data_IF_000673209778
#
_entry.id   IF_000673209778
#
_cell.length_a   1.000
_cell.length_b   1.000
_cell.length_c   1.000
_cell.angle_alpha   90.00
_cell.angle_beta   90.00
_cell.angle_gamma   90.00
#
_symmetry.space_group_name_H-M   'P 1'
#
loop_
_entity.id
_entity.type
_entity.pdbx_description
1 polymer ?
#
# COMPACT_ATOMS: atom_id res chain seq x y z
N UNK A 1 -13.74 -9.57 -12.64
CA UNK A 1 -12.89 -10.37 -13.74
C UNK A 1 -12.05 -9.84 -14.68
N UNK A 2 -11.00 -9.73 -15.43
CA UNK A 2 -10.01 -9.74 -16.41
C UNK A 2 -10.19 -9.79 -17.27
N UNK A 3 -10.24 -9.14 -18.54
CA UNK A 3 -10.72 -10.05 -19.95
C UNK A 3 -9.73 -9.18 -20.43
N UNK A 4 -9.21 -9.90 -22.21
CA UNK A 4 -8.63 -10.02 -23.39
C UNK A 4 -8.92 -8.12 -23.44
N UNK A 5 -10.21 -7.79 -23.74
CA UNK A 5 -10.90 -7.16 -24.46
C UNK A 5 -11.46 -5.67 -23.85
N UNK A 6 -11.60 -5.93 -22.40
CA UNK A 6 -11.67 -4.63 -21.41
C UNK A 6 -10.67 -4.52 -20.36
N UNK A 7 -10.19 -5.71 -20.23
CA UNK A 7 -9.54 -5.58 -18.55
C UNK A 7 -10.16 -5.78 -17.87
N UNK A 8 -10.25 -5.39 -16.31
CA UNK A 8 -10.86 -5.67 -15.62
C UNK A 8 -12.92 -5.17 -15.54
N UNK A 9 -13.34 -5.86 -15.53
CA UNK A 9 -14.55 -5.90 -15.79
C UNK A 9 -15.47 -6.14 -14.15
N UNK A 10 -16.13 -4.90 -13.34
CA UNK A 10 -16.75 -4.66 -12.28
C UNK A 10 -18.45 -4.77 -12.99
N UNK A 11 -18.83 -5.99 -11.85
CA UNK A 11 -20.70 -6.10 -12.40
C UNK A 11 -20.82 -5.86 -11.11
N UNK A 12 -22.11 -5.69 -11.00
CA UNK A 12 -23.00 -5.85 -9.72
C UNK A 12 -23.25 -7.02 -9.87
N UNK A 13 -22.89 -7.82 -8.45
CA UNK A 13 -23.38 -9.27 -8.09
C UNK A 13 -25.14 -9.68 -8.71
N UNK A 14 -25.75 -8.14 -8.47
CA UNK A 14 -27.21 -8.32 -7.96
C UNK A 14 -27.60 -8.39 -9.80
N UNK A 15 -26.84 -8.24 -10.70
CA UNK A 15 -26.91 -8.20 -12.27
C UNK A 15 -26.73 -9.22 -12.87
N UNK A 16 -25.60 -10.51 -11.69
CA UNK A 16 -25.34 -11.10 -12.29
C UNK A 16 -26.80 -12.46 -12.89
N UNK A 17 -27.45 -12.64 -14.17
CA UNK A 17 -28.30 -13.28 -14.02
C UNK A 17 -27.76 -15.20 -14.09
N UNK A 18 -26.75 -15.17 -14.85
CA UNK A 18 -25.72 -16.05 -14.97
C UNK A 18 -24.50 -15.92 -15.29
N UNK A 19 -23.54 -17.68 -14.86
CA UNK A 19 -22.17 -17.39 -14.82
C UNK A 19 -22.20 -18.63 -15.19
N UNK A 20 -20.95 -18.62 -15.84
CA UNK A 20 -20.71 -20.02 -16.58
C UNK A 20 -19.20 -19.98 -17.00
N UNK A 21 -17.92 -20.76 -16.32
CA UNK A 21 -16.98 -20.99 -16.60
C UNK A 21 -16.54 -22.85 -17.01
N UNK A 22 -16.20 -22.42 -17.87
CA UNK A 22 -16.02 -24.41 -18.83
C UNK A 22 -14.70 -24.53 -18.01
N UNK A 23 -13.30 -24.03 -17.43
CA UNK A 23 -12.06 -23.80 -16.60
C UNK A 23 -12.67 -24.22 -15.58
N UNK A 24 -11.87 -25.33 -14.26
CA UNK A 24 -11.63 -25.25 -13.00
C UNK A 24 -11.35 -24.24 -12.26
N UNK A 25 -12.49 -23.70 -11.39
CA UNK A 25 -11.93 -22.25 -10.37
C UNK A 25 -11.55 -23.00 -8.76
N UNK A 26 -10.79 -21.98 -8.53
CA UNK A 26 -10.60 -22.10 -7.06
C UNK A 26 -12.03 -21.05 -6.51
N UNK A 27 -12.77 -21.62 -5.73
CA UNK A 27 -13.65 -20.86 -4.81
C UNK A 27 -13.43 -20.57 -3.27
N UNK A 28 -13.40 -19.04 -3.38
CA UNK A 28 -13.35 -18.80 -1.81
C UNK A 28 -14.96 -18.43 -1.62
N UNK A 29 -15.57 -19.22 -0.46
CA UNK A 29 -17.08 -18.58 0.24
C UNK A 29 -16.75 -17.80 1.57
N UNK A 30 -17.90 -16.76 1.91
CA UNK A 30 -18.12 -15.97 3.22
C UNK A 30 -17.62 -16.85 4.51
N UNK A 31 -17.77 -18.27 4.54
CA UNK A 31 -17.76 -19.25 5.53
C UNK A 31 -16.42 -19.71 5.96
N UNK A 32 -15.50 -18.89 4.83
CA UNK A 32 -14.05 -19.28 4.73
C UNK A 32 -13.44 -20.77 3.51
N UNK A 33 -14.81 -21.28 3.34
CA UNK A 33 -14.29 -22.41 2.38
C UNK A 33 -13.56 -22.14 1.14
N UNK A 34 -12.72 -23.20 1.03
CA UNK A 34 -11.71 -23.36 -0.47
C UNK A 34 -12.39 -24.10 -1.13
N UNK A 35 -13.26 -24.10 -2.12
CA UNK A 35 -13.61 -24.98 -3.14
C UNK A 35 -12.87 -25.11 -4.40
N UNK A 36 -11.34 -26.21 -4.29
CA UNK A 36 -10.58 -26.27 -5.46
C UNK A 36 -11.82 -26.97 -6.74
N UNK A 37 -11.25 -26.40 -7.95
CA UNK A 37 -11.23 -26.91 -8.87
C UNK A 37 -12.92 -27.77 -9.52
N UNK A 38 -13.31 -26.34 -9.18
CA UNK A 38 -14.87 -26.40 -9.88
C UNK A 38 -15.72 -25.56 -10.81
N UNK A 39 -16.30 -26.53 -11.75
CA UNK A 39 -16.44 -25.56 -12.97
C UNK A 39 -17.64 -24.96 -12.25
N UNK A 40 -17.92 -23.69 -12.95
CA UNK A 40 -18.22 -22.56 -12.64
C UNK A 40 -19.78 -22.25 -13.13
N UNK A 41 -21.33 -22.98 -12.44
CA UNK A 41 -22.60 -22.66 -13.06
C UNK A 41 -23.44 -21.84 -12.18
N UNK A 42 -23.76 -20.52 -12.45
CA UNK A 42 -25.39 -20.49 -11.36
C UNK A 42 -26.41 -20.75 -12.40
N UNK A 43 -27.22 -21.16 -11.95
CA UNK A 43 -28.98 -21.16 -12.86
C UNK A 43 -29.41 -20.82 -11.58
N UNK A 44 -30.41 -19.82 -12.34
CA UNK A 44 -31.27 -18.97 -10.78
C UNK A 44 -30.31 -18.71 -9.73
N UNK A 45 -29.65 -17.73 -9.83
CA UNK A 45 -29.11 -17.43 -8.18
C UNK A 45 -28.43 -18.39 -7.47
N UNK A 46 -28.58 -19.88 -7.96
CA UNK A 46 -27.76 -21.53 -7.04
C UNK A 46 -26.35 -21.36 -7.64
N UNK A 47 -25.22 -21.71 -7.29
CA UNK A 47 -24.11 -22.23 -7.28
C UNK A 47 -24.20 -23.53 -7.55
N UNK A 48 -23.77 -24.11 -8.51
CA UNK A 48 -24.21 -25.65 -8.79
C UNK A 48 -22.07 -26.36 -8.94
N UNK A 49 -22.12 -25.84 -7.98
CA UNK A 49 -20.31 -27.14 -7.48
C UNK A 49 -20.86 -28.26 -7.66
N UNK A 50 -19.99 -29.18 -8.43
CA UNK A 50 -20.00 -30.44 -8.54
C UNK A 50 -18.91 -30.83 -8.02
N UNK A 51 -18.69 -31.45 -6.71
CA UNK A 51 -17.80 -32.87 -6.18
C UNK A 51 -18.24 -33.76 -5.11
N UNK A 52 -17.09 -34.86 -5.08
CA UNK A 52 -17.81 -35.68 -4.40
C UNK A 52 -18.22 -35.56 -2.87
N UNK A 53 -18.10 -34.42 -2.27
CA UNK A 53 -17.63 -34.21 -0.89
C UNK A 53 -18.36 -32.86 -0.20
N UNK A 54 -19.35 -31.78 -1.07
CA UNK A 54 -20.18 -30.92 -1.00
C UNK A 54 -22.04 -31.17 -0.35
N UNK A 55 -21.71 -31.57 1.09
CA UNK A 55 -23.52 -31.97 1.56
C UNK A 55 -23.88 -30.10 1.67
N UNK A 56 -23.29 -29.05 1.39
CA UNK A 56 -24.04 -27.72 1.81
C UNK A 56 -24.37 -27.30 0.31
N UNK A 57 -25.66 -26.56 0.24
CA UNK A 57 -25.69 -25.94 -1.01
C UNK A 57 -25.20 -24.31 -0.61
N UNK A 58 -24.67 -23.69 -1.81
CA UNK A 58 -24.36 -22.63 -2.00
C UNK A 58 -24.67 -21.66 -3.25
N UNK A 59 -25.15 -20.64 -2.42
CA UNK A 59 -25.39 -19.44 -3.78
C UNK A 59 -24.31 -18.50 -4.38
N UNK A 60 -24.64 -17.59 -4.99
CA UNK A 60 -23.85 -17.04 -5.78
C UNK A 60 -23.33 -15.89 -4.56
N UNK A 61 -24.37 -15.17 -3.74
CA UNK A 61 -24.33 -14.81 -2.48
C UNK A 61 -23.20 -14.86 -1.33
N UNK A 62 -22.92 -16.34 -1.32
CA UNK A 62 -21.93 -16.58 -0.63
C UNK A 62 -20.39 -17.10 -1.78
N UNK A 63 -20.45 -16.80 -2.39
CA UNK A 63 -19.30 -16.37 -3.49
C UNK A 63 -18.07 -15.48 -2.85
N UNK A 64 -16.70 -15.11 -2.39
CA UNK A 64 -16.45 -13.98 -2.52
C UNK A 64 -14.95 -13.64 -3.11
N UNK A 65 -14.37 -14.74 -3.52
CA UNK A 65 -12.74 -14.75 -4.64
C UNK A 65 -13.22 -15.78 -5.74
N UNK A 66 -13.10 -15.45 -6.57
CA UNK A 66 -12.70 -16.88 -7.43
C UNK A 66 -11.16 -16.71 -8.03
N UNK A 67 -10.38 -17.52 -7.86
CA UNK A 67 -9.10 -17.66 -7.89
C UNK A 67 -8.46 -16.52 -7.44
N UNK A 68 -8.69 -17.07 -5.86
CA UNK A 68 -7.67 -16.04 -5.08
C UNK A 68 -6.43 -16.24 -5.13
N UNK A 69 -5.41 -15.64 -4.99
CA UNK A 69 -3.68 -15.91 -4.85
C UNK A 69 -3.88 -16.25 -3.07
N UNK A 70 -2.36 -17.56 -3.47
CA UNK A 70 -2.26 -18.04 -2.01
C UNK A 70 -2.47 -17.07 -0.66
N UNK A 71 -2.11 -15.74 -0.65
CA UNK A 71 -1.96 -14.81 0.22
C UNK A 71 -3.18 -13.98 0.51
N UNK A 72 -4.32 -14.34 -0.41
CA UNK A 72 -5.25 -14.00 0.15
C UNK A 72 -6.08 -14.89 0.75
N UNK A 73 -5.66 -16.10 0.67
CA UNK A 73 -6.15 -17.02 1.63
C UNK A 73 -5.37 -17.45 3.27
N UNK A 74 -4.57 -16.36 3.58
CA UNK A 74 -3.95 -16.23 4.51
C UNK A 74 -2.38 -17.24 4.55
N UNK A 75 -2.08 -17.64 3.46
CA UNK A 75 -1.07 -18.41 2.95
C UNK A 75 0.45 -17.58 2.54
N UNK A 76 1.14 -16.91 3.34
CA UNK A 76 2.18 -15.97 2.86
C UNK A 76 1.80 -14.85 3.05
N UNK A 77 2.33 -13.94 1.75
CA UNK A 77 2.91 -12.63 1.43
C UNK A 77 3.01 -12.10 0.22
N UNK A 78 2.11 -11.83 -0.40
CA UNK A 78 2.29 -10.59 -1.87
C UNK A 78 3.69 -10.08 -1.33
N UNK A 79 4.38 -9.87 -2.03
CA UNK A 79 5.68 -8.54 -1.91
C UNK A 79 5.43 -8.29 -3.68
N UNK A 80 5.47 -6.64 -3.01
CA UNK A 80 5.52 -5.79 -4.22
C UNK A 80 6.80 -4.60 -3.74
N UNK A 81 7.44 -4.02 -4.98
CA UNK A 81 8.12 -3.36 -4.61
C UNK A 81 8.84 -2.34 -5.31
N UNK A 82 9.58 -1.14 -5.42
CA UNK A 82 10.43 -0.87 -6.47
C UNK A 82 11.93 -0.16 -5.96
N UNK A 83 12.61 0.01 -6.60
CA UNK A 83 13.88 0.48 -6.46
C UNK A 83 14.37 1.53 -7.64
N UNK A 84 14.87 2.25 -7.66
CA UNK A 84 15.15 3.62 -8.20
C UNK A 84 16.24 3.79 -7.49
N UNK A 85 17.40 3.88 -8.65
CA UNK A 85 18.86 4.94 -8.44
C UNK A 85 18.82 5.57 -9.67
N UNK A 86 19.64 7.12 -9.56
CA UNK A 86 20.13 7.92 -10.40
C UNK A 86 21.33 8.44 -10.06
N UNK A 87 22.17 8.80 -11.03
CA UNK A 87 23.31 8.96 -10.70
C UNK A 87 23.80 9.95 -11.67
N UNK A 88 23.90 10.96 -11.91
CA UNK A 88 24.32 12.18 -12.48
C UNK A 88 25.56 13.07 -12.53
N UNK A 89 26.39 12.80 -13.38
CA UNK A 89 27.43 14.00 -13.23
C UNK A 89 27.49 14.93 -14.47
N UNK A 90 27.97 16.59 -14.18
CA UNK A 90 28.22 17.17 -14.88
C UNK A 90 29.09 17.88 -14.81
N UNK A 91 30.03 17.61 -15.57
CA UNK A 91 31.70 18.76 -15.98
C UNK A 91 31.63 19.88 -17.19
N UNK A 92 32.22 21.10 -16.61
CA UNK A 92 32.30 21.96 -16.87
C UNK A 92 32.54 23.38 -16.56
N UNK A 93 31.86 24.31 -16.82
CA UNK A 93 31.93 25.79 -16.11
C UNK A 93 31.25 25.42 -14.09
N UNK A 94 30.24 24.77 -13.82
CA UNK A 94 30.56 23.72 -12.74
C UNK A 94 30.29 22.18 -12.68
N UNK A 95 31.49 22.01 -12.13
CA UNK A 95 30.99 20.48 -11.60
C UNK A 95 30.20 20.20 -10.54
N UNK A 96 29.16 19.11 -11.22
CA UNK A 96 28.27 18.76 -10.19
C UNK A 96 28.06 17.10 -10.23
N UNK A 97 28.15 16.84 -9.06
CA UNK A 97 27.88 15.34 -9.19
C UNK A 97 26.40 15.09 -7.98
N UNK A 98 25.27 14.14 -8.49
CA UNK A 98 24.06 14.08 -7.48
C UNK A 98 23.60 12.42 -7.79
N UNK A 99 23.40 12.21 -6.88
CA UNK A 99 22.95 10.92 -6.46
C UNK A 99 21.24 10.84 -5.72
N UNK A 100 20.61 9.90 -6.35
CA UNK A 100 19.39 9.66 -5.74
C UNK A 100 19.10 7.90 -5.70
N UNK A 101 18.53 7.35 -4.89
CA UNK A 101 18.16 6.55 -3.98
C UNK A 101 17.13 6.23 -3.44
N UNK A 102 15.93 5.32 -4.21
CA UNK A 102 14.23 5.04 -3.45
C UNK A 102 14.58 3.21 -3.61
N UNK A 103 13.83 2.89 -2.37
CA UNK A 103 13.32 1.49 -2.22
C UNK A 103 12.03 1.61 -1.79
N UNK A 104 10.99 1.30 -1.94
CA UNK A 104 9.16 1.14 -1.24
C UNK A 104 9.08 -0.42 -1.44
N UNK A 105 8.62 -1.21 -0.91
CA UNK A 105 8.47 -2.58 -0.40
C UNK A 105 7.34 -2.59 0.55
N UNK A 106 6.42 -3.40 0.01
CA UNK A 106 4.84 -4.39 0.86
C UNK A 106 5.49 -5.49 0.72
N UNK A 107 4.70 -5.91 2.15
CA UNK A 107 4.31 -7.04 2.09
C UNK A 107 3.14 -7.05 2.72
N UNK A 108 1.74 -7.65 1.68
CA UNK A 108 0.43 -7.97 2.06
C UNK A 108 -0.14 -9.32 2.25
N UNK A 109 0.07 -9.40 3.28
CA UNK A 109 -0.94 -10.86 3.63
C UNK A 109 -2.64 -10.55 3.86
N UNK A 110 -3.12 -11.50 3.79
CA UNK A 110 -4.71 -11.72 4.08
C UNK A 110 -5.41 -10.47 4.74
N UNK A 111 -4.27 -10.85 6.58
CA UNK A 111 -4.97 -9.21 7.60
C UNK A 111 -4.40 -8.46 8.03
N UNK A 112 -3.06 -8.33 6.93
CA UNK A 112 -1.82 -7.16 7.78
C UNK A 112 -1.35 -7.19 6.60
N UNK A 113 -0.69 -5.67 6.62
CA UNK A 113 0.15 -5.14 5.26
C UNK A 113 1.52 -4.53 6.24
N UNK A 114 2.35 -4.98 5.98
CA UNK A 114 4.26 -4.19 6.40
C UNK A 114 4.02 -2.97 5.10
N UNK A 115 4.79 -2.19 5.68
CA UNK A 115 5.35 -0.95 4.48
C UNK A 115 6.62 -0.53 4.82
N UNK A 116 7.16 -0.72 3.98
CA UNK A 116 8.86 0.11 4.10
C UNK A 116 9.10 0.77 3.35
N UNK A 117 9.57 1.83 3.27
CA UNK A 117 9.99 3.11 2.16
C UNK A 117 11.42 3.92 3.18
N UNK A 118 11.91 4.09 1.96
CA UNK A 118 13.09 4.93 2.34
C UNK A 118 13.65 5.15 0.87
N UNK A 119 14.30 6.39 1.01
CA UNK A 119 15.01 7.54 -0.23
C UNK A 119 15.82 8.47 0.80
N UNK A 120 16.88 8.90 -0.10
CA UNK A 120 17.63 9.81 -0.27
C UNK A 120 18.26 10.51 -1.51
N UNK A 121 18.63 11.71 -1.03
CA UNK A 121 19.87 12.38 -1.89
C UNK A 121 21.23 13.12 -1.41
N UNK A 122 22.35 13.16 -2.29
CA UNK A 122 23.38 13.54 -2.29
C UNK A 122 23.66 14.24 -3.47
N UNK A 123 24.01 15.54 -3.26
CA UNK A 123 24.67 16.31 -3.85
C UNK A 123 25.55 17.49 -3.70
N UNK A 124 26.63 17.71 -4.66
CA UNK A 124 27.48 18.36 -4.45
C UNK A 124 27.69 19.38 -6.23
N UNK A 125 28.35 20.03 -5.24
CA UNK A 125 28.68 21.57 -6.78
C UNK A 125 29.75 22.03 -6.14
N UNK A 126 31.07 21.63 -7.17
CA UNK A 126 32.33 22.05 -7.07
C UNK A 126 32.88 21.42 -5.64
N UNK A 127 32.95 20.53 -5.27
CA UNK A 127 33.70 20.44 -3.91
C UNK A 127 32.90 20.33 -2.83
N UNK A 128 31.49 20.86 -2.89
CA UNK A 128 30.83 21.63 -1.59
C UNK A 128 29.31 20.51 -1.71
N UNK A 129 28.88 19.69 -0.52
CA UNK A 129 28.00 19.51 -0.97
C UNK A 129 26.55 20.47 -0.81
N UNK A 130 25.21 20.53 -1.66
CA UNK A 130 24.19 21.12 -1.21
C UNK A 130 23.10 20.11 -0.95
N UNK A 131 22.82 19.27 -1.12
CA UNK A 131 21.98 18.33 -0.52
C UNK A 131 23.03 17.33 0.21
N UNK A 132 21.92 16.89 1.58
CA UNK A 132 22.27 15.44 2.23
C UNK A 132 21.27 15.47 2.97
N UNK A 133 20.27 14.38 2.64
CA UNK A 133 19.14 14.24 3.18
C UNK A 133 18.76 12.64 3.17
N UNK A 134 18.03 11.77 4.10
CA UNK A 134 17.33 10.48 3.78
C UNK A 134 16.26 10.63 4.61
N UNK A 135 15.11 9.94 4.14
CA UNK A 135 14.12 9.07 5.24
C UNK A 135 13.71 7.99 5.15
N UNK A 136 13.35 7.39 6.48
CA UNK A 136 13.02 6.21 6.44
C UNK A 136 11.58 5.81 7.22
N UNK A 137 10.58 5.04 6.58
CA UNK A 137 9.32 5.11 6.93
C UNK A 137 9.40 3.34 7.12
N UNK A 138 8.61 3.16 8.55
CA UNK A 138 8.06 1.59 8.34
C UNK A 138 7.00 1.58 9.32
N UNK A 139 5.82 0.80 8.65
CA UNK A 139 4.74 0.92 9.08
C UNK A 139 3.83 -0.87 8.68
N UNK A 140 2.89 -1.20 9.95
CA UNK A 140 2.49 -2.10 9.96
C UNK A 140 1.04 -1.78 9.91
N UNK A 141 -0.03 -2.86 9.10
CA UNK A 141 -1.42 -2.63 9.49
C UNK A 141 -1.92 -3.80 9.76
N UNK A 142 -3.03 -3.53 10.54
CA UNK A 142 -3.67 -4.76 10.37
C UNK A 142 -5.26 -4.52 9.86
N UNK A 143 -5.51 -5.16 9.44
CA UNK A 143 -7.04 -5.27 8.80
C UNK A 143 -7.98 -5.32 9.22
N UNK A 144 -9.21 -4.81 9.25
CA UNK A 144 -10.71 -4.61 9.97
C UNK A 144 -11.94 -4.47 9.00
N UNK A 145 -12.76 -5.25 9.22
CA UNK A 145 -14.17 -5.03 8.70
C UNK A 145 -14.30 -3.63 8.62
N UNK A 146 -15.19 -3.08 6.98
CA UNK A 146 -15.69 -2.14 6.30
C UNK A 146 -14.17 -1.25 5.66
N UNK A 147 -13.23 -2.29 5.67
CA UNK A 147 -12.14 -1.24 4.63
C UNK A 147 -11.20 -0.26 5.87
N UNK A 148 -11.77 -0.62 7.06
CA UNK A 148 -10.45 -0.02 8.55
C UNK A 148 -9.22 -0.50 8.37
N UNK A 149 -8.62 -0.18 9.04
CA UNK A 149 -7.35 -0.48 9.58
C UNK A 149 -6.49 0.39 11.32
N UNK A 150 -5.96 -0.13 11.69
CA UNK A 150 -5.27 0.14 12.72
C UNK A 150 -3.84 -0.28 12.29
N UNK A 151 -2.69 0.59 13.17
CA UNK A 151 -1.90 0.48 12.37
C UNK A 151 -0.64 0.84 13.46
N UNK A 152 0.57 0.97 13.53
CA UNK A 152 1.84 1.48 13.99
C UNK A 152 3.10 2.12 13.18
N UNK A 153 3.49 2.97 13.24
CA UNK A 153 4.23 3.43 12.38
C UNK A 153 5.54 4.38 12.87
N UNK A 154 6.77 3.74 12.03
CA UNK A 154 7.98 4.73 12.48
C UNK A 154 8.79 5.15 11.49
N UNK A 155 9.43 6.11 12.14
CA UNK A 155 10.11 6.98 10.61
C UNK A 155 11.12 7.59 11.40
N UNK A 156 12.38 7.77 10.56
CA UNK A 156 13.32 8.57 10.90
C UNK A 156 13.93 9.04 9.54
N UNK A 157 14.62 10.17 9.79
CA UNK A 157 14.54 11.76 9.03
C UNK A 157 15.96 12.64 9.42
N UNK A 158 16.68 12.35 8.43
CA UNK A 158 17.98 13.59 8.37
C UNK A 158 17.76 14.70 6.99
N UNK A 159 18.06 15.74 7.12
CA UNK A 159 18.22 16.95 6.44
C UNK A 159 19.02 17.49 7.09
N UNK A 160 20.41 17.75 6.71
CA UNK A 160 22.22 18.42 7.21
C UNK A 160 21.91 20.27 6.63
N UNK A 161 20.93 20.58 5.09
CA UNK A 161 20.25 21.88 5.19
C UNK A 161 19.38 22.00 5.90
N UNK A 162 18.27 21.10 6.24
CA UNK A 162 17.31 22.08 6.91
C UNK A 162 17.83 22.29 8.02
N UNK A 163 19.33 22.07 8.69
CA UNK A 163 19.43 22.04 10.54
C UNK A 163 18.66 20.74 11.50
N UNK A 164 18.75 19.81 10.10
CA UNK A 164 17.93 18.31 10.96
C UNK A 164 19.53 17.51 11.01
N UNK A 165 19.67 17.15 12.40
CA UNK A 165 20.75 15.78 12.58
C UNK A 165 19.79 14.61 12.55
N UNK A 166 18.65 14.47 12.81
CA UNK A 166 17.55 13.22 13.31
C UNK A 166 16.18 14.15 13.66
N UNK A 167 15.13 13.84 12.81
CA UNK A 167 13.81 13.44 13.59
C UNK A 167 13.68 11.88 13.67
N UNK A 168 13.03 11.83 14.42
CA UNK A 168 12.43 10.45 14.61
C UNK A 168 10.95 10.51 15.38
N UNK A 169 10.36 9.80 14.43
CA UNK A 169 8.97 9.66 15.20
C UNK A 169 8.09 8.13 15.09
N UNK A 170 6.99 7.92 16.21
CA UNK A 170 7.21 6.68 16.28
C UNK A 170 5.09 6.89 17.03
N UNK A 171 4.46 5.74 16.01
CA UNK A 171 2.98 5.95 17.21
C UNK A 171 2.31 4.68 16.49
N UNK A 172 0.96 4.64 17.23
CA UNK A 172 -0.11 4.37 16.15
C UNK A 172 -1.10 5.21 15.68
N UNK A 173 -1.82 4.51 14.68
CA UNK A 173 -2.80 5.32 13.66
C UNK A 173 -3.99 4.44 13.25
N UNK A 174 -5.18 5.05 12.92
CA UNK A 174 -6.33 3.78 12.19
C UNK A 174 -6.33 4.70 11.16
N UNK A 175 -6.30 3.80 10.32
CA UNK A 175 -6.70 4.39 8.83
C UNK A 175 -7.85 3.70 7.95
N UNK A 176 -8.29 4.28 7.16
CA UNK A 176 -9.66 3.42 6.45
C UNK A 176 -8.82 3.63 4.65
N UNK A 177 -9.53 2.27 4.05
CA UNK A 177 -9.28 2.63 2.60
C UNK A 177 -10.61 3.29 1.88
N UNK A 178 -10.81 4.67 1.40
CA UNK A 178 -11.52 5.42 0.72
C UNK A 178 -12.46 4.68 0.04
N UNK A 179 -11.12 4.95 -1.11
CA UNK A 179 -11.55 3.92 -2.61
C UNK A 179 -10.21 3.12 -2.83
N UNK A 180 -10.67 2.09 -3.43
CA UNK A 180 -10.18 0.27 -3.83
C UNK A 180 -10.37 0.43 -5.52
N UNK A 181 -10.83 1.29 -6.25
CA UNK A 181 -10.56 0.93 -7.28
C UNK A 181 -9.13 1.05 -8.42
N UNK A 182 -8.95 0.21 -9.06
CA UNK A 182 -7.34 0.74 -10.04
C UNK A 182 -7.67 1.90 -10.38
N UNK A 183 -8.70 2.78 -11.07
CA UNK A 183 -8.76 3.90 -11.88
C UNK A 183 -8.63 5.07 -10.32
N UNK A 184 -8.76 4.61 -9.54
CA UNK A 184 -8.05 5.66 -8.01
C UNK A 184 -8.55 4.59 -6.90
N UNK A 185 -7.41 4.32 -6.23
CA UNK A 185 -7.09 3.87 -4.65
C UNK A 185 -6.67 5.53 -4.03
N UNK A 186 -7.04 5.43 -3.11
CA UNK A 186 -7.44 6.50 -1.72
C UNK A 186 -7.41 6.06 -0.44
N UNK A 187 -6.08 6.07 0.57
CA UNK A 187 -6.49 5.52 1.89
C UNK A 187 -6.03 6.68 2.57
N UNK A 188 -6.68 7.19 3.97
CA UNK A 188 -6.36 8.12 4.54
C UNK A 188 -5.96 7.62 6.32
N UNK A 189 -4.71 8.10 7.07
CA UNK A 189 -5.15 7.78 8.15
C UNK A 189 -4.66 9.11 9.19
N UNK A 190 -4.93 8.63 10.64
CA UNK A 190 -4.98 9.21 11.51
C UNK A 190 -4.38 9.10 12.49
N UNK A 191 -2.93 9.44 14.07
CA UNK A 191 -2.50 8.76 14.56
C UNK A 191 -1.92 9.80 15.40
N UNK A 192 -1.36 9.25 16.78
CA UNK A 192 -0.83 10.26 17.69
C UNK A 192 0.73 9.54 17.67
N UNK A 193 1.60 10.61 17.60
CA UNK A 193 2.96 10.03 17.81
C UNK A 193 3.75 10.77 18.64
N UNK A 194 4.68 10.12 19.30
CA UNK A 194 6.24 10.99 19.89
C UNK A 194 6.77 11.09 18.98
N UNK A 195 7.33 12.44 18.74
CA UNK A 195 8.26 13.13 17.82
C UNK A 195 9.43 13.51 18.65
N UNK A 196 10.86 13.13 18.29
CA UNK A 196 12.28 13.67 19.03
C UNK A 196 13.03 14.65 17.63
N UNK A 197 13.51 15.90 17.64
CA UNK A 197 14.22 16.51 16.59
C UNK A 197 15.68 16.58 17.35
N UNK A 198 16.28 16.08 16.99
CA UNK A 198 17.69 16.35 17.38
C UNK A 198 18.62 17.62 16.32
N UNK A 199 18.81 18.52 16.31
CA UNK A 199 19.49 19.80 15.32
C UNK A 199 20.63 20.24 15.49
N UNK A 200 21.37 20.34 13.97
CA UNK A 200 22.69 20.77 14.49
C UNK A 200 22.83 21.96 15.12
N UNK A 201 21.96 23.17 15.25
CA UNK A 201 22.63 24.59 15.46
C UNK A 201 21.48 24.71 16.65
N UNK A 202 19.80 24.44 16.43
CA UNK A 202 18.81 25.09 17.00
C UNK A 202 19.18 23.75 18.17
N UNK A 203 18.36 24.36 19.30
CA UNK A 203 18.22 23.44 20.47
C UNK A 203 17.44 22.00 20.00
N UNK A 204 17.46 20.71 20.16
CA UNK A 204 16.79 20.16 20.02
C UNK A 204 15.18 20.09 21.00
N UNK A 205 13.86 19.32 20.10
CA UNK A 205 12.97 19.30 20.55
C UNK A 205 12.73 17.69 20.95
N UNK A 206 11.28 17.43 21.98
CA UNK A 206 10.80 16.34 22.61
C UNK A 206 8.98 16.61 21.91
N UNK A 207 8.24 16.14 21.82
CA UNK A 207 6.57 16.38 22.11
C UNK A 207 5.82 15.33 21.26
N UNK A 208 4.38 15.11 22.20
CA UNK A 208 3.48 14.27 21.49
C UNK A 208 2.85 15.33 20.03
N UNK A 209 3.04 14.30 19.05
CA UNK A 209 2.59 15.05 18.56
C UNK A 209 0.84 14.52 17.50
N UNK A 210 0.04 14.68 16.67
CA UNK A 210 -1.17 14.40 16.21
C UNK A 210 -0.60 14.06 14.79
N UNK A 211 -0.71 12.88 13.50
CA UNK A 211 -0.57 12.99 12.20
C UNK A 211 -1.39 12.64 11.48
N UNK A 212 -0.90 13.17 10.57
CA UNK A 212 -1.91 12.47 9.41
C UNK A 212 -1.33 11.58 8.05
N UNK A 213 -1.84 10.87 7.21
CA UNK A 213 -1.03 10.43 6.26
C UNK A 213 -2.17 10.17 4.99
N UNK A 214 -2.28 10.92 3.70
CA UNK A 214 -2.91 10.55 2.46
C UNK A 214 -1.97 9.55 1.64
N UNK A 215 -2.97 8.69 0.99
CA UNK A 215 -1.90 8.23 -0.04
C UNK A 215 -2.99 7.96 -0.88
N UNK A 216 -2.61 8.18 -2.44
CA UNK A 216 -3.62 7.85 -3.36
C UNK A 216 -2.49 7.40 -4.70
N UNK A 217 -3.07 6.33 -5.31
CA UNK A 217 -2.93 6.25 -6.65
C UNK A 217 -4.11 5.95 -7.45
N UNK A 218 -3.53 6.08 -9.17
CA UNK A 218 -4.18 5.57 -10.14
C UNK A 218 -3.69 5.11 -10.80
N UNK A 219 -4.43 4.23 -11.70
CA UNK A 219 -4.21 3.47 -13.20
C UNK A 219 -4.33 4.74 -14.65
N UNK A 220 -5.22 5.70 -13.94
CA UNK A 220 -6.05 6.42 -15.46
C UNK A 220 -4.96 6.52 -16.73
N UNK A 221 -3.87 6.46 -16.53
CA UNK A 221 -2.91 6.99 -17.80
C UNK A 221 -2.95 5.75 -18.57
N UNK A 222 -3.09 4.37 -17.98
CA UNK A 222 -3.24 3.34 -18.71
C UNK A 222 -1.52 2.70 -19.26
N UNK A 223 -1.60 1.50 -19.36
CA UNK A 223 -0.33 0.32 -19.82
C UNK A 223 -0.12 0.33 -18.26
N UNK A 224 1.61 0.28 -18.19
CA UNK A 224 1.97 0.18 -16.75
C UNK A 224 2.67 1.50 -16.09
N UNK A 225 1.54 2.31 -16.19
CA UNK A 225 1.74 3.71 -15.70
C UNK A 225 0.93 3.72 -14.42
N UNK A 226 1.77 4.50 -13.28
CA UNK A 226 1.02 4.58 -11.83
C UNK A 226 1.20 5.96 -11.81
N UNK A 227 0.41 6.78 -11.80
CA UNK A 227 0.38 8.01 -10.87
C UNK A 227 -0.12 8.10 -9.29
N UNK A 228 0.72 8.40 -8.37
CA UNK A 228 0.59 8.54 -7.04
C UNK A 228 0.89 9.76 -6.57
N UNK A 229 0.59 9.80 -5.17
CA UNK A 229 0.38 11.10 -4.27
C UNK A 229 0.48 10.65 -2.84
N UNK A 230 1.72 10.45 -2.15
CA UNK A 230 2.20 10.88 -0.69
C UNK A 230 1.66 12.08 -0.02
N UNK A 231 0.82 12.17 1.17
CA UNK A 231 1.08 13.34 1.95
C UNK A 231 1.71 12.87 3.51
N UNK A 232 2.28 13.08 4.26
CA UNK A 232 2.40 12.89 5.74
C UNK A 232 2.44 14.69 6.57
N UNK A 233 1.76 14.46 7.37
CA UNK A 233 1.43 15.65 8.04
C UNK A 233 1.53 15.61 9.19
N UNK A 234 2.43 16.22 10.52
CA UNK A 234 2.20 16.38 11.71
C UNK A 234 2.28 17.62 12.09
N UNK A 235 0.98 17.44 13.37
CA UNK A 235 1.09 18.47 14.27
C UNK A 235 1.69 18.41 15.87
N UNK A 236 2.41 19.50 16.41
CA UNK A 236 2.76 19.60 17.85
C UNK A 236 1.89 20.04 18.99
N UNK A 237 1.55 19.05 19.60
CA UNK A 237 0.70 19.27 19.97
C UNK A 237 0.07 19.87 21.70
N UNK A 238 1.55 20.51 22.35
CA UNK A 238 2.25 21.20 22.94
C UNK A 238 2.17 22.55 22.22
N UNK A 239 1.86 22.99 21.57
CA UNK A 239 2.15 24.14 21.04
C UNK A 239 0.64 24.79 20.64
N UNK A 240 -0.81 23.89 20.40
CA UNK A 240 -2.12 23.95 20.24
C UNK A 240 -3.07 24.87 21.24
#
# INVERSE_FOLDING_TARGET
>A
MDTDFAGSVSIDQTQIVSLHSEQPRVLQMTDGTVLEAQPLRVENELLVVSGETIDKDFTLDDLTKTDPEDWELGIGYKWTGLVNFAWVLERGNTDTDELDYRLDTTLQGDDDRDTLRFNGEVDEANGVKNADNWTLIAKYDHFLEDRWYWGVLASAEQDEFADLDLRSYFGPYMGRQLLTEPALELEAELGLVWVTEDFLTAPDNEYPGANWNIHAQSNYLGGDSRLYVDHIGIWDLDNG
#
